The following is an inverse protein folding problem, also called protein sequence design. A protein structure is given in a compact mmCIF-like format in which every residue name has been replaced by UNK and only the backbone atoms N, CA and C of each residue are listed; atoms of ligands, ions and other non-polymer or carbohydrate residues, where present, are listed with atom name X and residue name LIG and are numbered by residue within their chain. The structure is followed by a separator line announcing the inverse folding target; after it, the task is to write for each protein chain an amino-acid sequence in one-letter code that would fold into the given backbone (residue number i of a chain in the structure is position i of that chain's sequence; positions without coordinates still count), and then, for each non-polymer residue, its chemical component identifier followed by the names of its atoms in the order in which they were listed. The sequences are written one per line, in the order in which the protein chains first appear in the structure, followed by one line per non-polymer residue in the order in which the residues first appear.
data_IF_764896251158
#
_entry.id   IF_764896251158
#
_cell.length_a   1.000
_cell.length_b   1.000
_cell.length_c   1.000
_cell.angle_alpha   90.00
_cell.angle_beta   90.00
_cell.angle_gamma   90.00
#
_symmetry.space_group_name_H-M   'P 1'
#
loop_
_entity.id
_entity.type
_entity.pdbx_description
1 polymer ?
#
# COMPACT_ATOMS: atom_id res chain seq x y z
N UNK A 1 2.98 -1.00 22.55
CA UNK A 1 2.84 0.20 21.41
C UNK A 1 1.31 0.07 20.95
N UNK A 2 0.49 1.21 20.77
CA UNK A 2 -0.36 1.13 20.25
C UNK A 2 -0.59 0.94 18.88
N UNK A 3 -1.48 0.38 18.38
CA UNK A 3 -1.66 -0.19 16.85
C UNK A 3 -2.67 1.41 16.47
N UNK A 4 -2.49 1.65 15.15
CA UNK A 4 -3.22 3.05 14.43
C UNK A 4 -3.84 2.24 13.23
N UNK A 5 -4.44 3.09 12.39
CA UNK A 5 -5.31 2.84 11.23
C UNK A 5 -5.24 4.57 10.04
N UNK A 6 -5.03 4.25 9.10
CA UNK A 6 -5.47 6.03 8.22
C UNK A 6 -7.02 5.80 8.04
N UNK A 7 -7.63 6.82 8.61
CA UNK A 7 -8.78 7.53 8.01
C UNK A 7 -8.69 8.77 7.11
N UNK A 8 -8.46 8.56 5.72
CA UNK A 8 -8.53 9.81 5.08
C UNK A 8 -9.82 10.28 4.68
N UNK A 9 -10.21 11.42 4.74
CA UNK A 9 -11.40 11.70 5.01
C UNK A 9 -11.82 12.79 4.17
N UNK A 10 -10.85 12.58 2.53
CA UNK A 10 -11.42 13.72 1.45
C UNK A 10 -12.51 13.25 1.07
N UNK A 11 -13.25 13.96 0.66
CA UNK A 11 -14.93 13.67 0.39
C UNK A 11 -15.18 12.71 -0.76
N UNK A 12 -14.36 12.95 -1.27
CA UNK A 12 -13.93 11.78 -2.80
C UNK A 12 -13.08 11.01 -3.03
N UNK A 13 -11.99 11.10 -2.23
CA UNK A 13 -10.75 10.46 -2.83
C UNK A 13 -10.70 9.60 -0.98
N UNK A 14 -11.46 9.89 -0.63
CA UNK A 14 -11.17 9.23 0.92
C UNK A 14 -10.97 7.21 0.81
N UNK A 15 -10.50 7.04 1.59
CA UNK A 15 -9.75 5.31 2.20
C UNK A 15 -9.89 5.31 3.45
N UNK A 16 -10.33 3.95 3.89
CA UNK A 16 -9.48 3.43 5.49
C UNK A 16 -8.57 2.33 5.09
N UNK A 17 -7.10 2.23 6.08
CA UNK A 17 -6.46 0.96 6.45
C UNK A 17 -7.27 0.40 7.41
N UNK A 18 -6.86 -1.37 7.30
CA UNK A 18 -6.75 -1.80 8.56
C UNK A 18 -6.03 -1.37 9.86
N UNK A 19 -5.62 -1.89 10.77
CA UNK A 19 -4.64 -1.31 11.73
C UNK A 19 -3.48 -1.89 10.95
N UNK A 20 -2.06 -0.85 11.66
CA UNK A 20 -1.01 -0.78 11.45
C UNK A 20 -0.20 -0.54 13.11
N UNK A 21 0.67 -1.57 13.02
CA UNK A 21 1.97 -1.54 13.49
C UNK A 21 2.80 -0.26 13.70
N UNK A 22 3.31 -0.04 11.98
CA UNK A 22 4.08 1.20 11.58
C UNK A 22 3.50 2.17 10.88
N UNK A 23 3.51 3.83 11.57
CA UNK A 23 2.87 4.67 11.02
C UNK A 23 3.84 6.11 11.03
N UNK A 24 3.85 6.28 10.13
CA UNK A 24 5.23 7.52 10.52
C UNK A 24 4.64 8.51 9.45
N UNK A 25 4.11 10.04 10.31
CA UNK A 25 3.91 11.56 9.03
C UNK A 25 5.06 11.79 8.86
N UNK A 26 5.60 12.12 7.87
CA UNK A 26 6.27 12.83 7.12
C UNK A 26 6.13 14.71 7.56
N UNK A 27 6.55 15.61 8.52
CA UNK A 27 6.19 16.97 7.66
C UNK A 27 7.24 17.40 6.88
N UNK A 28 7.01 18.60 6.37
CA UNK A 28 7.66 20.02 5.70
C UNK A 28 7.09 21.16 5.79
N UNK A 29 7.92 21.95 6.26
CA UNK A 29 7.41 23.28 6.15
C UNK A 29 5.75 23.68 7.15
N UNK A 30 5.84 22.89 8.15
CA UNK A 30 4.68 22.43 9.01
C UNK A 30 3.60 22.21 8.55
N UNK A 31 3.69 21.65 7.45
CA UNK A 31 2.71 20.77 6.50
C UNK A 31 3.09 19.36 6.10
N UNK A 32 2.25 18.39 6.46
CA UNK A 32 1.99 16.90 6.48
C UNK A 32 2.86 17.09 4.92
N UNK A 33 3.86 15.81 4.65
CA UNK A 33 4.33 15.99 3.12
C UNK A 33 3.96 14.56 2.39
N UNK A 34 4.18 13.94 4.05
CA UNK A 34 3.52 12.25 3.31
C UNK A 34 2.95 11.46 4.18
N UNK A 35 2.23 10.70 4.08
CA UNK A 35 2.13 9.74 5.42
C UNK A 35 2.99 8.21 4.62
N UNK A 36 3.33 7.32 5.64
CA UNK A 36 4.36 6.15 5.08
C UNK A 36 3.53 5.21 6.41
N UNK A 37 3.23 4.05 5.93
CA UNK A 37 2.48 3.55 6.93
C UNK A 37 2.67 1.57 6.72
N UNK A 38 2.29 0.63 7.09
CA UNK A 38 2.22 -0.76 7.00
C UNK A 38 0.90 -0.84 7.48
N UNK A 39 -0.30 -1.05 6.31
CA UNK A 39 -1.72 -1.40 6.65
C UNK A 39 -1.65 -2.93 7.14
N UNK A 40 -0.87 -3.43 8.46
CA UNK A 40 -0.44 -4.75 8.73
C UNK A 40 -0.57 -4.50 10.43
N UNK A 41 -0.95 -5.43 11.75
CA UNK A 41 -0.15 -5.59 12.92
C UNK A 41 1.28 -6.37 12.61
N UNK A 42 1.24 -7.24 11.83
CA UNK A 42 2.14 -8.28 11.54
C UNK A 42 2.72 -8.84 10.33
N UNK A 43 3.67 -9.33 10.25
CA UNK A 43 3.80 -10.33 8.82
C UNK A 43 2.56 -11.18 8.33
N UNK A 44 2.16 -10.72 6.67
CA UNK A 44 0.58 -11.52 6.44
C UNK A 44 0.67 -12.29 5.59
N UNK A 45 0.40 -13.27 5.89
CA UNK A 45 0.60 -14.93 4.91
C UNK A 45 -0.10 -13.79 3.90
N UNK A 46 0.41 -14.65 2.23
CA UNK A 46 -0.06 -14.34 0.90
C UNK A 46 -1.70 -13.99 0.87
N UNK A 47 -2.61 -15.26 1.05
CA UNK A 47 -4.03 -14.68 0.96
C UNK A 47 -4.40 -13.50 1.55
N UNK A 48 -3.98 -12.82 2.97
CA UNK A 48 -4.14 -11.71 3.47
C UNK A 48 -3.43 -10.65 2.83
N UNK A 49 -2.56 -10.65 2.70
CA UNK A 49 -2.28 -9.97 2.23
C UNK A 49 -2.81 -9.32 0.59
N UNK A 50 -3.32 -9.93 0.05
CA UNK A 50 -3.94 -9.82 -1.57
C UNK A 50 -5.18 -9.04 -0.95
N UNK A 51 -6.29 -9.68 0.22
CA UNK A 51 -7.14 -9.52 0.25
C UNK A 51 -7.51 -8.25 0.92
N UNK A 52 -6.42 -7.66 1.85
CA UNK A 52 -5.80 -6.03 1.82
C UNK A 52 -5.78 -5.15 0.72
N UNK A 53 -4.92 -5.39 0.36
CA UNK A 53 -4.44 -5.14 -0.91
C UNK A 53 -5.59 -4.67 -1.89
N UNK A 54 -6.02 -5.62 -2.70
CA UNK A 54 -7.40 -5.67 -3.57
C UNK A 54 -8.26 -4.57 -2.82
N UNK A 55 -8.76 -4.91 -1.64
CA UNK A 55 -9.84 -3.71 -0.92
C UNK A 55 -9.80 -2.71 -0.89
N UNK A 56 -8.28 -2.12 -0.92
CA UNK A 56 -7.82 -0.67 -0.95
C UNK A 56 -7.69 -0.10 -2.24
N UNK A 57 -7.23 -0.90 -3.28
CA UNK A 57 -7.46 -0.54 -4.39
C UNK A 57 -9.13 -0.83 -4.85
N UNK A 58 -10.15 -1.14 -5.06
CA UNK A 58 -11.08 -1.12 -4.88
C UNK A 58 -11.66 0.03 -4.20
N UNK A 59 -11.44 0.27 -3.07
CA UNK A 59 -11.93 1.81 -2.20
C UNK A 59 -11.69 2.71 -3.38
N UNK A 60 -10.13 2.76 -3.65
CA UNK A 60 -9.42 3.92 -4.38
C UNK A 60 -10.27 3.97 -5.73
N UNK A 61 -10.45 2.89 -6.49
CA UNK A 61 -11.49 2.46 -7.72
C UNK A 61 -12.98 3.64 -7.59
N UNK A 62 -13.13 3.02 -6.57
CA UNK A 62 -14.52 3.49 -6.09
C UNK A 62 -14.57 5.35 -5.89
N UNK A 63 -13.49 5.75 -5.06
CA UNK A 63 -13.31 7.18 -4.73
C UNK A 63 -13.00 8.34 -6.06
N UNK A 64 -12.38 7.68 -7.13
CA UNK A 64 -12.05 7.92 -8.86
C UNK A 64 -10.72 8.15 -8.70
N UNK A 65 -9.85 6.90 -7.82
CA UNK A 65 -8.47 7.74 -7.83
C UNK A 65 -8.09 6.41 -9.43
N UNK A 66 -6.95 6.70 -9.78
CA UNK A 66 -6.58 5.88 -11.59
C UNK A 66 -5.53 5.43 -11.23
N UNK A 67 -4.73 4.31 -11.52
CA UNK A 67 -3.65 3.62 -11.75
C UNK A 67 -3.19 4.47 -12.54
N UNK A 68 -1.73 4.64 -11.99
CA UNK A 68 -0.42 5.41 -12.90
C UNK A 68 0.70 4.53 -12.96
N UNK A 69 1.21 4.63 -14.53
CA UNK A 69 2.95 3.88 -14.73
C UNK A 69 2.18 2.41 -15.37
N UNK A 70 1.22 2.03 -15.28
CA UNK A 70 0.51 0.75 -15.31
C UNK A 70 1.99 -0.38 -16.45
N UNK A 71 2.13 0.48 -16.88
CA UNK A 71 3.18 -0.37 -17.99
C UNK A 71 4.42 -1.50 -17.24
N UNK A 72 4.98 -0.63 -15.91
CA UNK A 72 6.21 -1.27 -15.13
C UNK A 72 5.44 -1.38 -13.90
N UNK A 73 4.26 -0.77 -13.82
CA UNK A 73 3.83 -1.02 -12.09
C UNK A 73 2.74 -1.35 -12.28
N UNK A 74 2.22 -2.58 -12.99
CA UNK A 74 0.72 -2.40 -12.95
C UNK A 74 0.06 -2.93 -11.34
N UNK A 75 -1.44 -2.60 -11.59
CA UNK A 75 -2.24 -2.87 -10.33
C UNK A 75 -2.28 -4.04 -9.90
N UNK A 76 -2.17 -4.37 -8.38
CA UNK A 76 -1.90 -5.80 -8.10
C UNK A 76 -3.50 -6.91 -8.19
N UNK A 77 -3.90 -8.12 -9.02
CA UNK A 77 -4.30 -8.65 -8.69
C UNK A 77 -4.55 -10.11 -8.25
N UNK A 78 -5.35 -10.86 -8.05
CA UNK A 78 -5.56 -11.98 -7.15
C UNK A 78 -5.48 -13.28 -8.38
N UNK A 79 -4.42 -13.27 -9.34
CA UNK A 79 -4.09 -14.17 -10.34
C UNK A 79 -2.84 -15.09 -10.24
N UNK A 80 -2.52 -16.35 -10.62
CA UNK A 80 -1.83 -17.53 -10.38
C UNK A 80 -0.20 -16.85 -10.72
N UNK A 81 -0.28 -15.46 -11.59
CA UNK A 81 0.93 -15.06 -12.48
C UNK A 81 1.32 -14.10 -11.22
N UNK A 82 0.60 -13.12 -10.43
CA UNK A 82 0.56 -12.10 -9.59
C UNK A 82 1.16 -12.87 -8.01
N UNK A 83 0.69 -14.16 -7.79
CA UNK A 83 0.96 -15.04 -6.02
C UNK A 83 1.99 -15.79 -6.38
N UNK A 84 2.45 -16.16 -8.24
CA UNK A 84 4.09 -16.34 -8.52
C UNK A 84 5.24 -15.21 -8.56
N UNK A 85 4.67 -14.36 -8.87
CA UNK A 85 5.36 -13.02 -8.53
C UNK A 85 5.76 -12.76 -7.02
N UNK A 86 4.88 -12.67 -6.55
CA UNK A 86 4.97 -12.11 -5.07
C UNK A 86 5.70 -13.00 -4.00
N UNK A 87 5.26 -14.67 -4.24
CA UNK A 87 6.86 -15.63 -3.77
C UNK A 87 8.03 -15.66 -4.18
N UNK A 88 8.58 -15.09 -5.06
CA UNK A 88 9.89 -14.76 -5.58
C UNK A 88 10.52 -13.17 -4.88
N UNK A 89 11.12 -13.89 -4.06
CA UNK A 89 11.88 -13.17 -3.22
C UNK A 89 12.84 -11.97 -3.52
N UNK A 90 12.73 -12.11 -5.06
CA UNK A 90 13.63 -10.80 -5.76
C UNK A 90 12.99 -9.91 -6.36
N UNK A 91 11.29 -10.20 -6.50
CA UNK A 91 10.47 -9.58 -7.50
C UNK A 91 9.61 -8.70 -6.90
N UNK A 92 8.37 -9.24 -5.82
CA UNK A 92 7.78 -8.39 -4.94
C UNK A 92 6.51 -7.51 -5.98
N UNK A 93 5.94 -6.44 -5.25
CA UNK A 93 5.30 -5.70 -6.27
C UNK A 93 5.53 -4.15 -5.91
N UNK A 94 4.85 -3.39 -6.86
CA UNK A 94 4.91 -1.82 -6.74
C UNK A 94 3.59 -1.86 -7.69
N UNK A 95 2.70 -0.79 -7.26
CA UNK A 95 1.69 -0.13 -8.07
C UNK A 95 1.38 1.44 -7.57
N UNK A 96 1.43 2.20 -8.43
CA UNK A 96 1.25 3.89 -8.06
C UNK A 96 -0.23 4.20 -8.57
N UNK A 97 -1.00 5.20 -7.88
CA UNK A 97 -2.31 5.59 -7.91
C UNK A 97 -2.48 6.92 -7.60
N UNK A 98 -3.43 7.60 -8.54
CA UNK A 98 -3.36 9.12 -8.53
C UNK A 98 -4.72 9.64 -8.42
N UNK A 99 -5.14 10.89 -7.47
CA UNK A 99 -6.53 11.13 -7.50
C UNK A 99 -6.01 12.77 -8.01
N UNK A 100 -6.51 12.73 -8.94
CA UNK A 100 -5.82 13.82 -9.80
C UNK A 100 -4.98 14.55 -9.62
N UNK A 101 -4.50 15.91 -10.01
CA UNK A 101 -3.63 16.69 -9.48
C UNK A 101 -3.42 16.75 -8.16
N UNK A 102 -4.30 15.88 -7.20
CA UNK A 102 -4.10 16.28 -5.48
C UNK A 102 -3.27 15.47 -4.56
N UNK A 103 -3.76 14.32 -5.28
CA UNK A 103 -2.88 13.19 -4.38
C UNK A 103 -2.05 12.20 -5.01
N UNK A 104 -1.20 11.34 -4.74
CA UNK A 104 -0.93 10.48 -5.51
C UNK A 104 -0.15 9.03 -3.96
N UNK A 105 -0.55 8.22 -4.22
CA UNK A 105 -0.26 6.60 -3.18
C UNK A 105 0.30 5.39 -4.57
N UNK A 106 1.16 5.45 -3.25
CA UNK A 106 2.20 4.07 -3.85
C UNK A 106 1.91 2.67 -2.59
N UNK A 107 2.02 1.76 -3.44
CA UNK A 107 1.74 0.75 -2.79
C UNK A 107 2.40 -0.82 -2.95
N UNK A 108 3.26 -0.97 -2.45
CA UNK A 108 4.60 -2.10 -2.01
C UNK A 108 4.14 -2.83 -1.42
N UNK A 109 4.07 -4.67 -2.13
CA UNK A 109 3.91 -5.75 -1.17
C UNK A 109 5.24 -6.46 -1.43
N UNK A 110 6.29 -7.02 -0.43
CA UNK A 110 7.14 -7.62 -0.85
C UNK A 110 7.00 -9.04 0.16
N UNK A 111 7.65 -10.02 -0.10
CA UNK A 111 8.22 -11.20 1.07
C UNK A 111 9.33 -10.65 1.87
N UNK A 112 8.58 -10.92 3.12
CA UNK A 112 9.62 -10.47 4.24
C UNK A 112 9.49 -11.70 5.41
N UNK A 113 10.90 -11.89 5.48
CA UNK A 113 12.20 -12.62 6.82
C UNK A 113 11.25 -12.59 7.85
N UNK A 114 10.48 -13.33 8.77
CA UNK A 114 9.69 -12.98 9.88
C UNK A 114 11.00 -13.87 10.76
N UNK A 115 11.76 -13.19 11.59
CA UNK A 115 12.92 -14.21 12.41
C UNK A 115 11.63 -15.13 13.46
N UNK A 116 10.47 -14.61 13.64
CA UNK A 116 9.21 -15.54 14.64
C UNK A 116 8.31 -16.40 13.81
N UNK A 117 8.90 -16.54 12.80
CA UNK A 117 8.05 -17.79 12.02
C UNK A 117 9.03 -17.77 10.13
N UNK A 118 10.01 -18.33 10.71
CA UNK A 118 11.07 -18.66 9.86
C UNK A 118 10.80 -19.41 8.50
N UNK A 119 9.61 -20.14 8.80
CA UNK A 119 9.27 -21.61 7.98
C UNK A 119 8.09 -20.99 7.18
N UNK A 120 7.48 -20.06 7.46
CA UNK A 120 6.41 -19.30 6.66
C UNK A 120 6.49 -18.24 5.65
N UNK A 121 5.90 -18.09 4.66
CA UNK A 121 6.22 -17.14 3.60
C UNK A 121 5.48 -16.29 4.24
N UNK A 122 6.02 -14.56 4.87
CA UNK A 122 5.59 -13.78 5.13
C UNK A 122 5.76 -12.72 4.23
N UNK A 123 4.78 -11.28 4.62
CA UNK A 123 4.34 -10.65 3.16
C UNK A 123 4.27 -9.02 4.01
N UNK A 124 5.15 -8.29 3.94
CA UNK A 124 4.59 -6.64 3.94
C UNK A 124 4.37 -5.75 2.92
N UNK A 125 3.34 -5.37 3.58
CA UNK A 125 2.48 -3.97 2.60
C UNK A 125 2.89 -2.48 3.25
N UNK A 126 3.68 -1.60 2.16
CA UNK A 126 4.23 -0.40 2.71
C UNK A 126 2.72 0.23 1.81
N UNK A 127 2.47 1.34 2.46
CA UNK A 127 1.39 2.73 1.60
C UNK A 127 2.12 3.68 2.01
N UNK A 128 2.04 4.68 0.97
CA UNK A 128 2.39 5.63 0.74
C UNK A 128 1.76 7.06 0.16
N UNK A 129 1.55 7.60 0.77
CA UNK A 129 0.80 8.81 0.32
C UNK A 129 1.32 10.04 0.75
N UNK A 130 0.89 10.73 -0.45
CA UNK A 130 1.42 12.19 -0.39
C UNK A 130 0.90 12.69 -1.51
N UNK A 131 1.51 13.97 -1.75
CA UNK A 131 1.05 15.36 -2.66
C UNK A 131 1.84 14.31 -3.97
N UNK A 132 1.21 14.75 -5.35
CA UNK A 132 1.98 13.97 -6.33
C UNK A 132 3.30 14.04 -6.56
N UNK A 133 4.49 13.03 -6.71
CA UNK A 133 5.96 13.16 -6.91
C UNK A 133 5.98 13.19 -8.38
N UNK A 134 7.19 14.57 -8.43
CA UNK A 134 7.42 15.49 -9.70
C UNK A 134 6.56 16.25 -10.02
N UNK A 135 6.15 17.20 -9.56
CA UNK A 135 5.53 18.34 -10.12
C UNK A 135 5.75 18.96 -10.91
N UNK A 136 4.76 19.68 -11.70
CA UNK A 136 4.59 20.52 -12.55
C UNK A 136 4.96 19.74 -14.00
#
# INVERSE_FOLDING_TARGET
MSDARLRFIDPQYGFVTPLARFFTVIYRNELINSVRMSPQIEPLLLDDTLKIVLDLQEQWRQGGWRPIRVKNFPSFADTPQWRARLQDENKGGVAYWKADDKYQVMLIVGRFEDDKRPDEERYLITLALASPWGGS
#
